data_IF_418020584808
#
_entry.id   IF_418020584808
#
_cell.length_a   1.000
_cell.length_b   1.000
_cell.length_c   1.000
_cell.angle_alpha   90.00
_cell.angle_beta   90.00
_cell.angle_gamma   90.00
#
_symmetry.space_group_name_H-M   'P 1'
#
loop_
_entity.id
_entity.type
_entity.pdbx_description
1 polymer ?
#
# COMPACT_ATOMS: atom_id res chain seq x y z
N UNK A 1 -34.37 26.81 1.07
CA UNK A 1 -34.57 26.14 2.71
C UNK A 1 -33.72 24.85 1.66
N UNK A 2 -32.05 24.79 2.37
CA UNK A 2 -31.52 23.78 2.35
C UNK A 2 -31.47 22.43 2.89
N UNK A 3 -31.28 21.32 1.92
CA UNK A 3 -31.55 20.09 1.62
C UNK A 3 -30.15 19.57 1.71
N UNK A 4 -29.27 19.56 1.87
CA UNK A 4 -27.58 18.92 1.91
C UNK A 4 -27.08 19.03 2.92
N UNK A 5 -27.16 17.89 3.68
CA UNK A 5 -25.75 17.76 4.84
C UNK A 5 -25.72 16.24 6.37
N UNK A 6 -26.27 15.33 5.41
CA UNK A 6 -26.15 14.21 6.54
C UNK A 6 -25.53 12.66 5.95
N UNK A 7 -25.15 13.25 5.31
CA UNK A 7 -23.96 11.85 4.26
C UNK A 7 -22.25 12.13 5.08
N UNK A 8 -21.75 13.26 5.19
CA UNK A 8 -20.24 13.62 5.57
C UNK A 8 -20.20 13.06 6.81
N UNK A 9 -21.03 13.25 7.70
CA UNK A 9 -20.59 12.84 9.38
C UNK A 9 -20.22 11.71 9.44
N UNK A 10 -21.20 10.54 8.83
CA UNK A 10 -21.13 8.52 8.36
C UNK A 10 -19.44 8.42 8.19
N UNK A 11 -19.52 9.01 6.76
CA UNK A 11 -18.15 8.60 6.34
C UNK A 11 -16.95 9.01 6.56
N UNK A 12 -17.02 10.02 7.24
CA UNK A 12 -15.62 10.64 8.12
C UNK A 12 -15.75 9.88 9.80
N UNK A 13 -16.61 8.92 10.04
CA UNK A 13 -16.71 8.85 11.05
C UNK A 13 -16.17 7.18 11.20
N UNK A 14 -16.68 6.60 10.61
CA UNK A 14 -16.14 4.97 9.68
C UNK A 14 -14.82 5.41 9.09
N UNK A 15 -14.39 6.55 8.80
CA UNK A 15 -12.87 6.43 7.96
C UNK A 15 -12.09 6.55 9.25
N UNK A 16 -12.06 7.51 10.38
CA UNK A 16 -11.33 7.58 11.55
C UNK A 16 -11.39 6.34 12.09
N UNK A 17 -12.50 5.31 12.45
CA UNK A 17 -12.59 3.98 12.99
C UNK A 17 -12.23 3.03 12.00
N UNK A 18 -11.88 3.16 11.16
CA UNK A 18 -10.66 2.24 9.92
C UNK A 18 -9.02 2.71 10.22
N UNK A 19 -8.85 3.96 10.40
CA UNK A 19 -7.41 4.30 10.05
C UNK A 19 -7.35 4.04 11.50
N UNK A 20 -7.82 3.98 12.64
CA UNK A 20 -7.22 4.04 14.14
C UNK A 20 -6.79 2.74 14.35
N UNK A 21 -8.22 1.58 13.73
CA UNK A 21 -7.69 0.03 13.57
C UNK A 21 -6.11 0.03 12.95
N UNK A 22 -6.16 0.41 11.46
CA UNK A 22 -4.86 0.31 10.61
C UNK A 22 -3.41 0.86 11.50
N UNK A 23 -3.93 1.99 12.33
CA UNK A 23 -2.63 2.82 12.84
C UNK A 23 -2.28 1.43 14.29
N UNK A 24 -3.36 0.90 14.86
CA UNK A 24 -3.04 -0.01 16.02
C UNK A 24 -2.93 0.74 17.28
N UNK A 25 -2.36 0.39 17.79
CA UNK A 25 -2.13 0.34 19.49
C UNK A 25 -1.03 1.60 20.08
N UNK A 26 -0.58 1.46 19.19
CA UNK A 26 0.59 2.70 19.29
C UNK A 26 -0.07 3.74 18.10
N UNK A 27 -1.06 4.08 17.05
CA UNK A 27 -1.18 4.59 16.47
C UNK A 27 -1.31 6.43 16.95
N UNK A 28 -1.68 6.73 17.48
CA UNK A 28 -1.89 8.14 18.82
C UNK A 28 0.18 8.52 18.58
N UNK A 29 0.94 8.06 19.28
CA UNK A 29 2.34 7.99 19.63
C UNK A 29 3.16 8.40 18.01
N UNK A 30 2.54 7.56 17.01
CA UNK A 30 2.90 7.25 15.86
C UNK A 30 2.52 7.81 14.82
N UNK A 31 1.64 8.94 15.36
CA UNK A 31 0.80 9.78 14.51
C UNK A 31 1.65 11.15 15.04
N UNK A 32 1.97 11.11 16.46
CA UNK A 32 2.55 12.65 16.93
C UNK A 32 3.94 12.63 16.43
N UNK A 33 4.74 11.17 15.75
CA UNK A 33 5.91 10.95 15.69
C UNK A 33 5.74 11.30 14.18
N UNK A 34 5.41 11.04 13.40
CA UNK A 34 5.27 11.09 12.17
C UNK A 34 4.61 12.55 11.58
N UNK A 35 3.82 12.76 12.45
CA UNK A 35 3.47 14.74 11.91
C UNK A 35 4.08 15.58 12.49
N UNK A 36 4.62 15.60 13.93
CA UNK A 36 4.89 17.08 14.67
C UNK A 36 6.48 16.93 15.11
N UNK A 37 7.35 15.84 14.32
CA UNK A 37 8.17 15.94 14.38
C UNK A 37 9.04 16.87 13.41
N UNK A 38 9.62 18.07 13.78
CA UNK A 38 10.21 19.35 12.86
C UNK A 38 11.27 18.78 11.92
N UNK A 39 11.39 19.27 10.59
CA UNK A 39 12.30 18.22 9.84
C UNK A 39 11.67 18.82 8.31
N UNK A 40 12.56 18.63 7.13
CA UNK A 40 12.36 18.39 5.90
C UNK A 40 11.16 17.12 5.59
N UNK A 41 10.79 17.49 4.71
CA UNK A 41 9.88 15.61 4.24
C UNK A 41 9.98 15.57 2.96
N UNK A 42 9.74 14.41 2.38
CA UNK A 42 9.78 13.70 1.09
C UNK A 42 9.08 14.35 0.09
N UNK A 43 7.34 14.69 0.56
CA UNK A 43 6.54 15.56 -0.02
C UNK A 43 5.76 16.64 0.52
N UNK A 44 6.03 17.67 -0.23
CA UNK A 44 5.45 18.90 0.47
C UNK A 44 3.47 18.51 0.49
N UNK A 45 3.22 19.83 1.62
CA UNK A 45 1.46 19.49 1.97
C UNK A 45 0.79 19.64 0.91
N UNK A 46 1.16 19.80 -0.61
CA UNK A 46 0.50 19.79 -1.72
C UNK A 46 0.46 19.10 -2.76
N UNK A 47 1.60 17.91 -2.12
CA UNK A 47 1.77 16.93 -2.94
C UNK A 47 0.13 15.78 -3.26
N UNK A 48 0.05 15.58 -4.37
CA UNK A 48 -1.15 14.38 -4.51
C UNK A 48 -1.09 13.12 -3.61
N UNK A 49 0.19 12.80 -3.51
CA UNK A 49 0.56 11.61 -2.68
C UNK A 49 0.00 11.15 -1.15
N UNK A 50 -0.17 12.95 -0.63
CA UNK A 50 -0.60 13.37 0.99
C UNK A 50 -2.16 13.31 0.93
N UNK A 51 -2.66 13.63 -0.21
CA UNK A 51 -4.44 13.32 -0.51
C UNK A 51 -4.79 11.93 -0.68
N UNK A 52 -3.98 11.39 -1.25
CA UNK A 52 -4.54 9.90 -1.36
C UNK A 52 -4.52 9.11 -0.81
N UNK A 53 -2.75 9.43 0.31
CA UNK A 53 -3.07 8.63 1.31
C UNK A 53 -3.45 8.92 2.78
N UNK A 54 -3.86 10.46 2.74
CA UNK A 54 -4.73 10.75 4.05
C UNK A 54 -6.44 10.62 3.61
N UNK A 55 -6.44 9.76 2.74
CA UNK A 55 -8.22 9.44 2.38
C UNK A 55 -8.80 7.80 2.70
N UNK A 56 -9.62 7.89 3.07
CA UNK A 56 -10.24 6.91 3.61
C UNK A 56 -10.57 5.75 2.49
N UNK A 57 -10.21 6.02 1.52
CA UNK A 57 -10.09 4.89 0.42
C UNK A 57 -8.60 4.30 0.30
N UNK A 58 -8.07 4.59 0.77
CA UNK A 58 -6.65 3.76 0.89
C UNK A 58 -6.88 2.88 1.50
N UNK A 59 -8.11 2.19 2.10
CA UNK A 59 -8.38 0.80 2.87
C UNK A 59 -9.05 -0.09 1.71
N UNK A 60 -10.04 0.99 0.81
CA UNK A 60 -10.03 -0.15 -0.29
C UNK A 60 -9.02 -0.28 -1.57
N UNK A 61 -8.27 0.64 -1.45
CA UNK A 61 -6.92 0.25 -2.46
C UNK A 61 -5.95 -0.55 -1.48
N UNK A 62 -6.18 -0.39 -0.48
CA UNK A 62 -4.91 -1.63 0.29
C UNK A 62 -5.85 -3.17 0.36
N UNK A 63 -6.77 -3.39 -0.28
CA UNK A 63 -7.89 -4.58 -0.09
C UNK A 63 -7.37 -5.21 -1.92
N UNK A 64 -7.36 -4.02 -2.23
CA UNK A 64 -7.35 -4.43 -3.64
C UNK A 64 -5.58 -4.67 -4.30
N UNK A 65 -4.90 -4.05 -3.56
CA UNK A 65 -3.30 -4.11 -3.74
C UNK A 65 -2.84 -5.54 -2.98
N UNK A 66 -3.91 -6.01 -2.47
CA UNK A 66 -3.19 -7.26 -1.40
C UNK A 66 -3.72 -8.43 -2.11
N UNK A 67 -4.66 -8.34 -2.60
CA UNK A 67 -5.40 -9.34 -3.89
C UNK A 67 -4.51 -9.22 -4.99
N UNK A 68 -4.20 -8.01 -5.75
CA UNK A 68 -3.96 -7.68 -7.16
C UNK A 68 -2.22 -8.45 -6.30
N UNK A 69 -1.32 -8.02 -5.98
CA UNK A 69 -0.07 -8.28 -5.40
C UNK A 69 0.34 -10.34 -4.90
N UNK A 70 -0.99 -10.93 -4.38
CA UNK A 70 -0.98 -11.94 -4.44
C UNK A 70 -0.87 -12.60 -5.38
N UNK A 71 -1.09 -12.34 -6.67
CA UNK A 71 -0.98 -13.12 -7.95
C UNK A 71 0.46 -13.51 -9.18
N UNK A 72 0.87 -12.93 -8.42
CA UNK A 72 2.40 -13.35 -8.50
C UNK A 72 2.98 -14.12 -7.86
N UNK A 73 3.70 -15.24 -8.44
CA UNK A 73 3.88 -16.46 -7.36
C UNK A 73 5.34 -17.02 -6.78
N UNK A 74 6.46 -15.83 -7.35
CA UNK A 74 7.01 -15.76 -6.28
C UNK A 74 7.19 -14.34 -5.30
N UNK A 75 6.39 -13.79 -5.57
CA UNK A 75 6.11 -12.26 -4.40
C UNK A 75 4.97 -13.20 -3.25
N UNK A 76 4.46 -13.91 -3.58
CA UNK A 76 3.69 -14.82 -2.54
C UNK A 76 4.11 -15.87 -1.83
N UNK A 77 5.27 -16.76 -2.99
CA UNK A 77 6.32 -17.61 -1.98
C UNK A 77 6.61 -16.76 -0.73
N UNK A 78 7.37 -15.58 -1.25
CA UNK A 78 7.85 -15.12 -0.12
C UNK A 78 7.27 -14.31 0.69
N UNK A 79 6.21 -14.30 0.61
CA UNK A 79 5.00 -13.70 1.73
C UNK A 79 4.60 -15.10 2.54
N UNK A 80 4.18 -15.89 1.93
CA UNK A 80 4.18 -17.51 2.84
C UNK A 80 5.09 -17.86 3.36
N UNK A 81 6.12 -18.02 3.07
CA UNK A 81 7.57 -18.61 3.65
C UNK A 81 7.85 -18.09 4.38
N UNK A 82 7.60 -16.55 4.91
CA UNK A 82 8.81 -15.54 5.67
C UNK A 82 7.50 -14.56 6.81
N UNK A 83 5.84 -14.12 6.29
CA UNK A 83 5.31 -13.55 7.17
C UNK A 83 4.42 -13.98 8.18
N UNK A 84 4.40 -15.10 8.32
CA UNK A 84 3.45 -15.35 9.68
C UNK A 84 2.07 -15.08 8.95
N UNK A 85 1.68 -14.76 7.69
CA UNK A 85 0.20 -14.04 7.15
C UNK A 85 -0.83 -14.56 7.94
N UNK A 86 -0.68 -15.76 8.23
CA UNK A 86 -1.74 -17.24 8.76
C UNK A 86 -2.34 -16.69 10.27
N UNK A 87 -0.97 -16.11 10.51
CA UNK A 87 -0.96 -16.14 12.15
C UNK A 87 -0.65 -14.49 12.80
N UNK A 88 -0.39 -13.34 12.36
CA UNK A 88 -0.15 -12.30 12.73
C UNK A 88 -0.61 -10.87 11.21
N UNK A 89 -1.97 -11.27 10.26
CA UNK A 89 -2.27 -10.14 9.79
C UNK A 89 -2.41 -8.84 10.08
N UNK A 90 -3.06 -8.86 11.13
CA UNK A 90 -2.92 -7.14 11.54
C UNK A 90 -1.73 -6.41 11.61
N UNK A 91 -0.87 -7.20 12.38
CA UNK A 91 0.64 -6.62 12.53
C UNK A 91 1.47 -6.48 10.94
N UNK A 92 0.57 -7.47 9.77
CA UNK A 92 1.34 -7.17 8.71
C UNK A 92 1.06 -5.56 8.32
N UNK A 93 -0.36 -5.59 8.36
CA UNK A 93 -1.04 -4.61 8.32
C UNK A 93 -0.86 -3.43 8.36
N UNK A 94 -0.42 -3.33 9.81
CA UNK A 94 0.19 -2.02 10.55
C UNK A 94 1.42 -2.10 10.23
N UNK A 95 2.11 -2.84 9.99
CA UNK A 95 3.79 -2.42 9.33
C UNK A 95 3.68 -2.01 8.51
N UNK A 96 2.71 -2.26 7.30
CA UNK A 96 2.91 -1.40 5.79
C UNK A 96 1.93 -0.32 5.90
N UNK A 97 0.90 0.13 6.98
CA UNK A 97 0.46 1.49 6.77
C UNK A 97 1.68 2.25 7.64
N UNK A 98 2.09 1.70 8.41
CA UNK A 98 3.06 2.67 9.22
C UNK A 98 4.25 3.25 7.99
N UNK A 99 4.65 2.47 7.12
CA UNK A 99 5.99 2.40 6.25
C UNK A 99 4.92 3.22 5.58
N UNK A 100 4.15 3.27 5.11
CA UNK A 100 3.56 4.33 3.64
C UNK A 100 2.88 5.48 4.87
N UNK A 101 2.69 5.84 5.89
CA UNK A 101 2.23 6.87 6.67
C UNK A 101 3.88 7.31 7.18
N UNK A 102 5.06 6.78 6.98
CA UNK A 102 6.29 7.35 7.31
C UNK A 102 6.58 7.91 6.54
N UNK A 103 6.97 7.52 4.89
CA UNK A 103 7.52 7.93 3.99
C UNK A 103 6.72 8.68 3.44
N UNK A 104 5.00 9.11 3.25
CA UNK A 104 4.70 10.02 2.56
C UNK A 104 4.42 11.10 3.91
N UNK A 105 4.28 11.72 5.08
CA UNK A 105 3.96 12.10 6.18
C UNK A 105 5.15 12.47 7.25
N UNK A 106 6.00 11.57 7.03
CA UNK A 106 7.33 12.22 8.16
C UNK A 106 8.28 12.88 7.78
N UNK A 107 9.87 12.84 7.95
CA UNK A 107 10.62 13.52 7.83
C UNK A 107 11.29 12.96 7.04
N UNK A 108 12.38 13.56 6.13
CA UNK A 108 13.08 12.89 5.13
C UNK A 108 14.25 11.62 5.95
N UNK A 109 14.88 12.12 7.28
CA UNK A 109 15.36 11.11 7.98
C UNK A 109 14.57 9.97 8.25
N UNK A 110 13.42 10.11 8.44
CA UNK A 110 12.66 9.26 9.50
C UNK A 110 12.06 8.28 7.68
N UNK A 111 11.67 8.76 6.76
CA UNK A 111 11.36 8.28 5.90
C UNK A 111 12.51 7.21 5.20
N UNK A 112 13.72 7.67 5.09
CA UNK A 112 14.81 7.26 4.43
C UNK A 112 15.72 5.92 5.76
N UNK A 113 15.30 6.28 6.65
CA UNK A 113 15.27 5.08 7.94
C UNK A 113 14.24 3.87 7.64
N UNK A 114 13.29 4.02 7.32
CA UNK A 114 11.95 3.12 7.14
C UNK A 114 12.49 2.29 6.32
N UNK A 115 13.03 2.95 4.99
CA UNK A 115 13.36 2.11 3.59
C UNK A 115 14.28 1.67 3.80
N UNK A 116 15.43 2.04 4.69
CA UNK A 116 16.67 1.03 4.69
C UNK A 116 16.76 0.11 6.16
N UNK A 117 15.42 -0.19 6.66
CA UNK A 117 14.58 -1.04 7.44
C UNK A 117 14.24 -1.84 7.11
N UNK A 118 13.39 -1.81 6.11
CA UNK A 118 12.79 -2.82 4.53
C UNK A 118 13.58 -3.38 3.71
N UNK A 119 14.51 -2.80 3.40
CA UNK A 119 15.54 -3.02 2.81
C UNK A 119 16.44 -4.29 3.37
N UNK A 120 16.60 -4.14 4.56
CA UNK A 120 17.37 -4.98 5.67
C UNK A 120 16.97 -6.37 5.94
N UNK A 121 15.46 -6.06 6.00
CA UNK A 121 14.66 -7.48 5.85
C UNK A 121 14.25 -8.09 4.32
N UNK A 122 14.34 -7.53 3.61
CA UNK A 122 14.15 -7.79 2.04
C UNK A 122 15.23 -8.67 1.68
N UNK A 123 16.60 -8.02 1.59
CA UNK A 123 17.45 -8.58 1.73
C UNK A 123 18.10 -10.12 2.43
N UNK A 124 17.35 -10.45 3.28
CA UNK A 124 17.07 -11.85 4.21
C UNK A 124 16.54 -12.34 3.63
N UNK A 125 15.26 -12.05 2.69
CA UNK A 125 14.16 -12.79 2.61
C UNK A 125 14.61 -13.47 1.25
N UNK A 126 14.85 -14.21 1.34
CA UNK A 126 15.32 -15.66 0.54
C UNK A 126 14.73 -17.02 0.04
N UNK A 127 14.28 -17.81 -0.67
CA UNK A 127 13.86 -19.35 -1.04
C UNK A 127 13.63 -20.00 -2.02
N UNK A 128 12.78 -20.63 -2.32
CA UNK A 128 12.40 -21.69 -3.21
C UNK A 128 10.60 -21.51 -3.24
N UNK A 129 10.12 -21.07 -4.74
CA UNK A 129 8.70 -21.35 -4.46
C UNK A 129 7.86 -22.66 -4.60
N UNK A 130 7.37 -23.13 -4.69
CA UNK A 130 6.41 -24.67 -4.61
C UNK A 130 7.42 -25.10 -6.19
N UNK A 131 6.57 -24.52 -6.86
CA UNK A 131 7.44 -24.72 -8.14
C UNK A 131 8.97 -24.81 -8.63
N UNK A 132 9.80 -25.07 -7.56
CA UNK A 132 11.38 -25.08 -7.39
C UNK A 132 11.79 -23.81 -7.85
N UNK A 133 11.56 -22.56 -8.29
CA UNK A 133 12.05 -21.09 -8.70
C UNK A 133 12.75 -20.79 -7.38
N UNK A 134 13.77 -20.10 -7.32
CA UNK A 134 14.23 -19.12 -6.23
C UNK A 134 13.85 -17.80 -6.35
N UNK A 135 13.32 -17.58 -5.00
CA UNK A 135 13.34 -16.13 -4.80
C UNK A 135 14.07 -15.33 -3.86
N UNK A 136 14.02 -14.08 -4.19
CA UNK A 136 14.65 -12.85 -3.02
C UNK A 136 13.62 -12.11 -3.36
N UNK A 137 13.12 -11.21 -1.94
CA UNK A 137 12.73 -10.14 -1.49
C UNK A 137 12.62 -8.95 -2.18
N UNK A 138 14.45 -8.94 -2.13
CA UNK A 138 14.72 -7.74 -2.83
C UNK A 138 15.41 -7.60 -4.47
N UNK A 139 14.56 -8.95 -4.92
CA UNK A 139 14.79 -8.90 -6.79
C UNK A 139 13.92 -7.29 -7.11
N UNK A 140 14.90 -6.68 -7.83
CA UNK A 140 14.04 -5.38 -8.43
C UNK A 140 13.07 -5.63 -9.36
N UNK A 141 12.38 -6.66 -9.64
CA UNK A 141 11.46 -7.06 -10.76
C UNK A 141 10.31 -6.94 -9.41
N UNK A 142 10.46 -7.85 -8.54
CA UNK A 142 9.41 -8.86 -7.85
C UNK A 142 9.32 -7.39 -7.14
N UNK A 143 10.10 -6.38 -6.56
CA UNK A 143 9.65 -4.75 -5.91
C UNK A 143 9.05 -4.20 -6.20
N UNK A 144 9.27 -3.84 -8.06
CA UNK A 144 8.59 -3.48 -8.99
C UNK A 144 7.44 -4.20 -9.11
N UNK A 145 6.91 -5.50 -9.36
CA UNK A 145 5.70 -6.12 -9.38
C UNK A 145 4.67 -5.35 -7.83
N UNK A 146 5.55 -5.25 -6.91
CA UNK A 146 4.48 -5.35 -5.36
C UNK A 146 4.39 -3.66 -5.64
N UNK A 147 5.10 -2.55 -5.72
CA UNK A 147 4.96 -1.39 -5.76
C UNK A 147 3.86 -1.05 -7.07
N UNK A 148 3.73 -1.12 -7.91
CA UNK A 148 3.34 -1.28 -9.35
C UNK A 148 1.55 -1.22 -8.71
N UNK A 149 1.30 -2.66 -8.19
CA UNK A 149 0.15 -3.31 -7.84
C UNK A 149 -0.31 -2.64 -6.91
N UNK A 150 0.51 -2.00 -6.02
CA UNK A 150 -0.04 -1.00 -4.95
C UNK A 150 -0.30 0.72 -5.39
N UNK A 151 0.39 1.27 -6.13
CA UNK A 151 0.28 2.29 -6.72
C UNK A 151 -1.07 2.59 -7.82
N UNK A 152 -1.73 1.45 -8.47
CA UNK A 152 -2.56 1.48 -9.05
C UNK A 152 -3.84 0.89 -8.37
N UNK A 153 -3.31 0.40 -7.29
CA UNK A 153 -4.65 0.15 -6.79
C UNK A 153 -5.09 1.50 -5.42
N UNK A 154 -4.15 2.04 -5.31
CA UNK A 154 -4.47 3.21 -4.21
C UNK A 154 -5.28 4.84 -5.34
N UNK A 155 -4.83 4.25 -6.75
CA UNK A 155 -4.97 5.70 -7.18
C UNK A 155 -5.89 4.85 -7.86
N UNK A 156 -6.94 3.74 -8.09
CA UNK A 156 -7.72 3.74 -8.42
C UNK A 156 -8.97 3.74 -7.56
N UNK A 157 -8.85 3.40 -6.17
CA UNK A 157 -9.44 3.30 -5.30
C UNK A 157 -10.03 4.99 -4.89
N UNK A 158 -8.48 5.87 -4.71
CA UNK A 158 -9.20 7.05 -4.71
C UNK A 158 -9.72 7.75 -5.93
N UNK A 159 -9.63 7.65 -6.81
CA UNK A 159 -10.29 8.42 -8.16
C UNK A 159 -11.96 7.84 -7.61
N UNK A 160 -12.54 6.26 -7.47
CA UNK A 160 -13.82 6.34 -7.90
C UNK A 160 -14.06 6.46 -6.52
N UNK A 161 -13.25 6.44 -5.01
CA UNK A 161 -14.22 6.77 -3.95
C UNK A 161 -13.96 7.76 -2.81
N UNK A 162 -12.53 8.55 -3.17
CA UNK A 162 -11.94 9.29 -2.24
C UNK A 162 -13.35 10.70 -3.05
N UNK A 163 -12.70 11.47 -1.10
CA UNK A 163 -13.11 12.89 -1.02
C UNK A 163 -13.16 13.51 -2.22
N UNK A 164 -11.90 13.88 -2.85
CA UNK A 164 -11.35 15.00 -3.67
C UNK A 164 -10.58 14.30 -4.83
N UNK A 165 -11.37 13.41 -5.75
CA UNK A 165 -10.35 12.85 -7.12
C UNK A 165 -9.09 13.74 -7.57
N UNK A 166 -8.45 13.32 -7.81
CA UNK A 166 -7.04 13.72 -9.04
C UNK A 166 -7.40 14.14 -10.32
N UNK A 167 -7.17 15.17 -10.66
CA UNK A 167 -7.36 15.47 -12.47
C UNK A 167 -5.87 14.90 -12.87
N UNK A 168 -6.50 14.65 -14.16
CA UNK A 168 -4.88 14.06 -15.07
C UNK A 168 -3.12 14.56 -14.78
N UNK A 169 -3.00 15.76 -14.30
CA UNK A 169 -1.76 15.71 -14.04
C UNK A 169 -1.62 15.46 -12.24
N UNK A 170 -2.55 15.95 -11.60
CA UNK A 170 -2.60 15.22 -10.54
C UNK A 170 -1.79 13.52 -10.16
N UNK A 171 -2.67 12.78 -11.28
CA UNK A 171 -2.77 11.62 -11.13
C UNK A 171 -1.07 10.88 -11.39
N UNK A 172 -0.55 11.50 -12.66
CA UNK A 172 0.97 11.45 -12.69
C UNK A 172 1.94 11.73 -11.63
N UNK A 173 1.18 13.08 -11.37
CA UNK A 173 2.13 13.52 -10.05
C UNK A 173 2.37 12.66 -9.03
N UNK A 174 0.68 11.83 -8.57
CA UNK A 174 1.10 11.26 -7.81
C UNK A 174 1.65 9.87 -7.86
N UNK A 175 1.92 9.26 -8.95
CA UNK A 175 2.81 8.27 -9.67
C UNK A 175 4.62 8.93 -9.81
N UNK A 176 4.85 9.81 -9.96
CA UNK A 176 6.35 10.24 -9.39
C UNK A 176 6.57 10.11 -8.02
N UNK A 177 5.41 10.54 -7.78
CA UNK A 177 5.74 11.25 -5.87
C UNK A 177 5.92 9.13 -5.32
N UNK A 178 5.06 8.60 -5.79
CA UNK A 178 5.23 7.27 -5.28
C UNK A 178 7.36 6.57 -6.17
N UNK A 179 6.97 6.64 -7.40
CA UNK A 179 8.39 7.05 -8.14
C UNK A 179 9.58 6.91 -6.96
N UNK A 180 9.82 8.00 -6.34
CA UNK A 180 10.53 8.38 -5.33
C UNK A 180 11.05 7.00 -4.50
N UNK A 181 9.41 6.86 -4.08
CA UNK A 181 9.71 5.43 -2.90
C UNK A 181 10.08 4.79 -3.37
N UNK A 182 9.67 3.68 -4.47
CA UNK A 182 10.19 2.67 -5.26
C UNK A 182 11.84 2.59 -5.93
N UNK A 183 12.57 3.83 -5.62
CA UNK A 183 14.08 4.11 -6.34
C UNK A 183 14.56 3.96 -4.71
N UNK A 184 14.31 4.39 -3.27
CA UNK A 184 14.67 4.11 -2.59
C UNK A 184 14.47 2.65 -1.72
N UNK A 185 13.34 1.97 -2.07
CA UNK A 185 13.46 0.39 -1.98
C UNK A 185 14.41 -0.12 -2.45
N UNK A 186 14.56 -0.05 -3.90
CA UNK A 186 15.56 -0.55 -5.03
C UNK A 186 15.07 -0.91 -6.79
N UNK A 187 14.03 -0.26 -6.87
CA UNK A 187 13.67 -0.29 -8.19
C UNK A 187 14.04 0.81 -8.82
N UNK A 188 14.71 0.05 -9.79
CA UNK A 188 15.91 1.32 -10.85
C UNK A 188 14.87 2.59 -11.46
N UNK A 189 13.57 1.58 -12.51
CA UNK A 189 13.24 2.06 -13.03
C UNK A 189 11.52 1.99 -13.13
N UNK A 190 10.81 2.58 -11.98
CA UNK A 190 9.53 2.56 -11.70
C UNK A 190 9.11 3.91 -12.45
N UNK A 191 7.20 3.33 -12.87
CA UNK A 191 6.55 3.80 -13.18
C UNK A 191 7.02 5.44 -13.30
N UNK A 192 6.79 6.78 -13.66
CA UNK A 192 6.32 8.08 -13.80
C UNK A 192 4.96 8.72 -14.31
N UNK A 193 4.60 8.06 -14.68
CA UNK A 193 2.97 8.55 -15.32
C UNK A 193 1.71 7.21 -15.45
N UNK A 194 0.54 7.71 -15.70
CA UNK A 194 -0.51 6.35 -15.92
C UNK A 194 -0.41 5.45 -17.10
N UNK A 195 0.12 6.13 -18.02
CA UNK A 195 0.84 5.12 -19.14
C UNK A 195 1.81 4.35 -19.07
N UNK A 196 2.78 4.51 -18.34
CA UNK A 196 4.06 3.55 -18.09
C UNK A 196 3.70 2.75 -16.92
N UNK A 197 2.45 3.54 -15.63
CA UNK A 197 2.09 2.55 -14.90
C UNK A 197 1.08 1.18 -15.48
N UNK A 198 0.37 1.59 -16.31
CA UNK A 198 -0.63 0.62 -17.02
C UNK A 198 0.77 -0.37 -17.71
N UNK A 199 0.99 0.08 -18.90
CA UNK A 199 2.43 -0.79 -19.27
C UNK A 199 3.28 -2.01 -18.70
N UNK A 200 3.57 -1.20 -17.16
CA UNK A 200 4.23 -2.12 -16.74
C UNK A 200 3.31 -3.60 -16.10
N UNK A 201 2.04 -2.80 -15.46
CA UNK A 201 1.35 -3.97 -14.70
C UNK A 201 0.67 -5.46 -16.59
N UNK A 202 0.55 -4.78 -17.35
CA UNK A 202 0.35 -4.86 -18.70
C UNK A 202 1.46 -6.26 -18.99
N UNK A 203 2.74 -5.11 -18.34
CA UNK A 203 3.75 -6.50 -19.21
C UNK A 203 4.13 -7.61 -17.71
N UNK A 204 3.34 -7.54 -16.63
CA UNK A 204 3.90 -8.65 -15.69
C UNK A 204 2.31 -9.69 -16.16
N UNK A 205 1.51 -9.75 -17.06
CA UNK A 205 0.20 -10.02 -16.77
C UNK A 205 0.37 -11.83 -17.13
N UNK A 206 1.32 -12.36 -18.01
CA UNK A 206 1.78 -13.82 -18.26
C UNK A 206 2.56 -14.00 -17.20
N UNK A 207 3.18 -13.60 -16.50
CA UNK A 207 3.48 -14.32 -14.84
C UNK A 207 2.44 -14.35 -13.44
N UNK A 208 1.34 -13.84 -13.89
CA UNK A 208 0.42 -13.71 -12.81
C UNK A 208 -0.84 -15.23 -12.84
N UNK A 209 -0.74 -15.55 -11.82
CA UNK A 209 -1.10 -16.79 -11.64
C UNK A 209 -2.48 -16.95 -10.12
N UNK A 210 -3.17 -17.80 -10.65
CA UNK A 210 -4.07 -18.14 -9.42
C UNK A 210 -3.71 -19.08 -8.30
N UNK A 211 -2.69 -18.80 -7.72
CA UNK A 211 -1.77 -20.21 -6.80
C UNK A 211 -2.76 -20.51 -5.96
N UNK A 212 -2.97 -21.80 -5.40
CA UNK A 212 -3.64 -21.94 -3.60
C UNK A 212 -2.88 -20.65 -2.53
N UNK A 213 -1.90 -20.26 -3.12
CA UNK A 213 -1.69 -19.14 -1.89
C UNK A 213 -2.19 -18.10 -2.00
N UNK A 214 -2.42 -17.98 -3.49
CA UNK A 214 -3.14 -16.24 -3.48
C UNK A 214 -4.65 -16.86 -3.31
N UNK A 215 -5.52 -17.84 -3.89
CA UNK A 215 -6.77 -18.14 -3.56
C UNK A 215 -7.25 -18.05 -1.90
N UNK A 216 -6.09 -18.70 -0.96
CA UNK A 216 -5.86 -18.31 0.36
C UNK A 216 -6.10 -17.08 0.95
N UNK A 217 -5.11 -16.60 0.41
CA UNK A 217 -5.14 -15.34 0.73
C UNK A 217 -6.34 -14.35 0.25
N UNK A 218 -7.09 -14.70 -0.64
CA UNK A 218 -8.39 -14.16 -1.56
C UNK A 218 -9.48 -14.48 -0.43
N UNK A 219 -9.76 -15.63 -0.13
CA UNK A 219 -10.74 -16.13 0.69
C UNK A 219 -10.15 -15.62 1.88
N UNK A 220 -9.44 -15.64 2.40
CA UNK A 220 -9.13 -14.85 3.92
C UNK A 220 -9.85 -13.62 4.11
N UNK A 221 -9.29 -12.75 3.10
CA UNK A 221 -9.53 -10.91 2.92
C UNK A 221 -10.92 -11.07 2.90
N UNK A 222 -11.63 -11.52 1.36
CA UNK A 222 -13.04 -11.57 1.10
C UNK A 222 -13.95 -12.12 2.67
N UNK A 223 -13.50 -13.19 3.20
CA UNK A 223 -14.73 -14.07 3.98
C UNK A 223 -14.32 -13.75 5.29
N UNK A 224 -13.19 -12.64 6.31
CA UNK A 224 -12.89 -12.70 6.87
C UNK A 224 -12.07 -11.06 6.51
N UNK A 225 -12.86 -10.14 5.77
CA UNK A 225 -12.56 -8.28 5.47
C UNK A 225 -11.89 -8.22 7.43
N UNK A 226 -10.79 -7.60 7.73
CA UNK A 226 -10.48 -6.86 8.69
C UNK A 226 -11.47 -5.35 8.86
N UNK A 227 -12.65 -5.69 8.95
CA UNK A 227 -13.98 -4.69 9.09
C UNK A 227 -14.41 -4.86 10.66
N UNK A 228 -14.73 -3.83 11.14
CA UNK A 228 -16.13 -3.66 12.07
C UNK A 228 -17.30 -4.48 11.23
N UNK A 229 -18.08 -5.34 12.04
CA UNK A 229 -19.84 -5.69 11.68
C UNK A 229 -20.81 -4.93 10.98
N UNK A 230 -20.81 -3.79 11.67
CA UNK A 230 -21.35 -2.81 11.14
C UNK A 230 -20.88 -1.98 9.13
N UNK A 231 -19.62 -2.26 9.18
CA UNK A 231 -19.19 -2.24 7.60
C UNK A 231 -19.55 -3.58 7.05
N UNK A 232 -20.02 -4.39 7.58
CA UNK A 232 -20.09 -5.61 6.56
C UNK A 232 -21.39 -6.42 6.41
N UNK A 233 -22.54 -4.97 6.50
CA UNK A 233 -23.40 -5.20 5.96
C UNK A 233 -24.11 -4.51 5.13
#
# INVERSE_FOLDING_TARGET
MDRTRSGSGVRDRLGRELFARVAGPSGPENRARIHGTPGPRWFGPERPVRRVHGDASMFIGGLRALLLQSLHPLAMAAVAGHSGFRGDPWGRLQRTSTFLAVTTFGTAEHAQQAVDRVRAVHERVRGRAPSGEPYHAADPHLLCWVHIAEVDSFLRAHQRYGARPLDGAGCDGYIRDMATVARALGVPDPPHDRAELAAGIAAYRPELRATREALDAARFILLRPPLPWAARA
#
